data_IF_201617778063
#
_entry.id   IF_201617778063
#
_cell.length_a   1.000
_cell.length_b   1.000
_cell.length_c   1.000
_cell.angle_alpha   90.00
_cell.angle_beta   90.00
_cell.angle_gamma   90.00
#
_symmetry.space_group_name_H-M   'P 1'
#
loop_
_entity.id
_entity.type
_entity.pdbx_description
1 polymer ?
#
# COMPACT_ATOMS: atom_id res chain seq x y z
N UNK A 1 -2.31 15.47 23.94
CA UNK A 1 -2.31 13.96 24.20
C UNK A 1 -1.01 13.41 24.59
N UNK A 2 -1.43 12.55 25.93
CA UNK A 2 -0.44 12.37 26.60
C UNK A 2 -0.01 11.28 25.46
N UNK A 3 1.10 10.26 25.80
CA UNK A 3 2.25 9.36 25.03
C UNK A 3 0.90 7.40 24.87
N UNK A 4 0.31 7.15 25.72
CA UNK A 4 -0.66 6.46 25.78
C UNK A 4 -1.35 6.46 24.79
N UNK A 5 -2.24 7.90 24.82
CA UNK A 5 -3.79 7.93 24.00
C UNK A 5 -2.72 8.19 22.24
N UNK A 6 -1.61 8.63 22.60
CA UNK A 6 -0.57 8.93 21.05
C UNK A 6 -1.01 7.50 20.66
N UNK A 7 -0.25 6.71 21.28
CA UNK A 7 0.00 5.26 20.81
C UNK A 7 -1.14 4.28 20.53
N UNK A 8 -2.35 4.72 20.98
CA UNK A 8 -3.87 4.24 20.66
C UNK A 8 -4.04 4.52 19.19
N UNK A 9 -4.14 6.17 18.76
CA UNK A 9 -4.35 6.80 18.08
C UNK A 9 -3.65 6.57 17.08
N UNK A 10 -2.44 6.03 16.89
CA UNK A 10 -1.71 5.78 15.84
C UNK A 10 -1.13 4.25 15.76
N UNK A 11 -2.01 3.38 16.45
CA UNK A 11 -1.31 1.98 16.78
C UNK A 11 -0.08 1.40 17.19
N UNK A 12 0.95 2.61 16.76
CA UNK A 12 2.35 2.52 17.58
C UNK A 12 2.45 2.46 18.64
N UNK A 13 3.18 1.07 19.53
CA UNK A 13 3.52 1.31 20.54
C UNK A 13 4.17 2.19 21.48
N UNK A 14 3.78 2.35 22.35
CA UNK A 14 4.82 3.28 23.33
C UNK A 14 6.11 3.13 23.27
N UNK A 15 6.98 1.87 23.35
CA UNK A 15 8.14 1.41 22.81
C UNK A 15 8.66 2.32 22.05
N UNK A 16 8.06 2.03 20.55
CA UNK A 16 8.30 2.24 19.39
C UNK A 16 8.14 3.98 19.02
N UNK A 17 7.15 4.51 19.79
CA UNK A 17 7.05 5.53 19.63
C UNK A 17 9.11 6.47 20.52
N UNK A 18 8.88 6.06 21.58
CA UNK A 18 10.26 5.79 22.49
C UNK A 18 11.83 5.96 21.25
N UNK A 19 11.69 5.03 20.84
CA UNK A 19 12.46 4.65 19.92
C UNK A 19 12.66 5.90 19.00
N UNK A 20 11.66 5.99 18.05
CA UNK A 20 11.57 6.98 17.17
C UNK A 20 12.17 8.42 18.05
N UNK A 21 11.58 8.34 18.74
CA UNK A 21 12.28 9.69 19.71
C UNK A 21 13.32 9.91 20.01
N UNK A 22 14.30 8.66 20.18
CA UNK A 22 15.35 8.15 20.25
C UNK A 22 16.72 8.65 19.21
N UNK A 23 16.20 8.29 18.32
CA UNK A 23 16.56 8.53 16.73
C UNK A 23 16.13 9.48 15.67
N UNK A 24 15.36 10.54 16.83
CA UNK A 24 15.07 11.46 15.84
C UNK A 24 14.15 12.03 14.77
N UNK A 25 13.39 10.63 14.77
CA UNK A 25 12.31 10.14 13.57
C UNK A 25 10.85 11.38 14.15
N UNK A 26 10.71 11.34 15.41
CA UNK A 26 9.78 12.49 15.95
C UNK A 26 10.39 13.27 16.95
N UNK A 27 9.78 14.83 16.69
CA UNK A 27 10.30 15.73 17.61
C UNK A 27 10.05 15.42 18.80
N UNK A 28 10.06 16.03 19.78
CA UNK A 28 10.03 15.75 21.56
C UNK A 28 8.49 16.65 21.75
N UNK A 29 7.67 16.07 22.71
CA UNK A 29 6.77 16.82 22.82
C UNK A 29 6.68 17.70 24.21
N UNK A 30 6.01 18.70 24.09
CA UNK A 30 6.07 20.10 24.90
C UNK A 30 6.30 19.25 26.28
N UNK A 31 6.85 19.79 26.90
CA UNK A 31 7.28 19.28 28.61
C UNK A 31 6.05 20.09 29.16
N UNK A 32 5.10 18.92 30.17
CA UNK A 32 4.32 19.61 30.59
C UNK A 32 4.16 19.44 32.55
N UNK A 33 5.25 18.71 32.71
CA UNK A 33 5.78 18.11 34.33
C UNK A 33 6.99 17.29 34.03
N UNK A 34 8.18 17.61 35.41
CA UNK A 34 9.19 16.91 34.74
C UNK A 34 9.64 15.51 34.13
N UNK A 35 8.31 14.46 34.56
CA UNK A 35 8.16 13.34 34.16
C UNK A 35 7.10 13.36 32.80
N UNK A 36 6.51 14.48 32.60
CA UNK A 36 5.53 14.25 31.65
C UNK A 36 5.67 15.27 29.90
N UNK A 37 5.22 14.69 29.46
CA UNK A 37 5.38 15.57 27.77
C UNK A 37 3.59 15.83 27.21
N UNK A 38 3.49 16.15 26.52
CA UNK A 38 2.17 16.81 26.07
C UNK A 38 2.42 16.69 24.03
N UNK A 39 1.81 15.66 23.91
CA UNK A 39 1.84 15.74 22.22
C UNK A 39 0.62 16.20 21.37
N UNK A 40 1.04 16.71 20.50
CA UNK A 40 -0.20 17.65 19.31
C UNK A 40 -0.15 16.52 18.21
N UNK A 41 -1.48 16.99 17.34
CA UNK A 41 -1.72 16.50 16.02
C UNK A 41 -0.27 15.97 14.98
N UNK A 42 0.71 16.92 15.13
CA UNK A 42 1.26 16.77 14.41
C UNK A 42 2.14 15.71 14.37
N UNK A 43 2.06 15.05 15.84
CA UNK A 43 3.12 13.94 16.40
C UNK A 43 1.94 12.90 16.12
N UNK A 44 0.95 12.94 15.51
CA UNK A 44 0.19 11.67 14.98
C UNK A 44 0.28 11.46 13.42
N UNK A 45 0.00 12.81 12.86
CA UNK A 45 0.29 13.07 11.65
C UNK A 45 1.69 12.31 10.91
N UNK A 46 3.10 12.87 11.58
CA UNK A 46 3.98 11.58 11.50
C UNK A 46 4.23 11.09 11.83
N UNK A 47 3.31 10.55 12.45
CA UNK A 47 3.65 8.88 12.81
C UNK A 47 2.66 8.03 12.28
N UNK A 48 1.69 8.31 11.57
CA UNK A 48 1.62 7.85 10.28
C UNK A 48 2.17 7.82 9.19
N UNK A 49 3.15 8.86 8.94
CA UNK A 49 3.45 8.82 7.89
C UNK A 49 4.92 7.91 8.04
N UNK A 50 5.20 7.98 8.98
CA UNK A 50 6.52 6.98 9.34
C UNK A 50 6.03 5.82 9.20
N UNK A 51 4.76 5.43 9.54
CA UNK A 51 4.30 4.00 9.14
C UNK A 51 3.55 3.42 8.09
N UNK A 52 3.47 4.53 6.76
CA UNK A 52 3.00 4.17 5.77
C UNK A 52 4.30 4.21 5.00
N UNK A 53 5.40 4.77 5.30
CA UNK A 53 6.61 4.57 4.55
C UNK A 53 7.74 3.51 4.79
N UNK A 54 7.00 2.73 5.79
CA UNK A 54 7.93 1.47 6.21
C UNK A 54 7.03 -0.01 6.05
N UNK A 55 5.39 0.36 6.49
CA UNK A 55 4.58 -0.54 6.08
C UNK A 55 4.59 -1.04 4.87
N UNK A 56 4.44 0.03 4.14
CA UNK A 56 3.91 -0.28 2.79
C UNK A 56 4.97 0.10 1.73
N UNK A 57 5.57 1.26 2.10
CA UNK A 57 6.66 2.05 1.43
C UNK A 57 8.06 1.02 1.40
N UNK A 58 7.86 0.10 2.40
CA UNK A 58 9.54 -0.59 2.06
C UNK A 58 10.59 -0.29 2.86
N UNK A 59 10.59 1.16 3.13
CA UNK A 59 11.80 2.23 3.15
C UNK A 59 12.44 1.41 4.39
N UNK A 60 13.96 1.49 4.39
CA UNK A 60 14.47 1.53 5.63
C UNK A 60 14.40 2.48 6.73
N UNK A 61 14.53 2.41 8.31
CA UNK A 61 14.50 3.43 9.14
C UNK A 61 15.53 4.31 9.07
N UNK A 62 16.80 4.35 8.38
CA UNK A 62 17.80 5.17 7.94
C UNK A 62 16.98 6.01 6.74
N UNK A 63 16.56 5.45 5.90
CA UNK A 63 15.69 6.13 4.64
C UNK A 63 14.93 7.27 5.14
N UNK A 64 14.17 6.22 5.97
CA UNK A 64 12.63 7.46 6.44
C UNK A 64 13.42 8.81 7.09
N UNK A 65 14.53 8.62 7.75
CA UNK A 65 15.17 9.80 8.61
C UNK A 65 15.57 10.69 8.10
N UNK A 66 16.02 10.44 6.48
CA UNK A 66 16.56 11.30 5.84
C UNK A 66 15.94 12.08 5.37
N UNK A 67 15.05 11.21 4.60
CA UNK A 67 13.42 12.09 4.04
C UNK A 67 12.62 13.14 5.08
N UNK A 68 12.44 12.59 6.10
CA UNK A 68 12.26 13.22 7.51
C UNK A 68 12.98 14.60 7.96
N UNK A 69 14.48 14.36 7.94
CA UNK A 69 15.05 15.40 8.06
C UNK A 69 15.36 16.10 6.82
N UNK A 70 14.81 16.41 5.51
CA UNK A 70 14.76 17.14 4.60
C UNK A 70 13.13 17.54 4.71
N UNK A 71 12.12 17.19 4.97
CA UNK A 71 10.68 17.66 5.34
C UNK A 71 10.94 19.13 6.43
N UNK A 72 11.45 18.46 8.16
CA UNK A 72 11.77 19.28 8.40
C UNK A 72 12.72 20.83 8.48
N UNK A 73 13.60 20.81 7.45
CA UNK A 73 14.70 21.87 6.63
C UNK A 73 13.31 22.65 6.11
N UNK A 74 12.95 23.95 6.64
CA UNK A 74 12.31 24.55 5.79
C UNK A 74 13.06 25.79 4.84
N UNK A 75 13.97 25.99 5.34
CA UNK A 75 15.37 26.54 4.30
C UNK A 75 15.09 25.85 3.21
N UNK A 76 15.30 24.52 3.14
CA UNK A 76 15.46 23.90 1.65
C UNK A 76 14.58 24.99 0.91
N UNK A 77 14.96 24.51 -1.10
CA UNK A 77 14.24 24.40 -1.87
C UNK A 77 12.99 23.20 -1.98
N UNK A 78 12.00 23.33 -2.62
CA UNK A 78 11.30 22.19 -2.32
C UNK A 78 11.78 21.25 -3.16
N UNK A 79 12.30 21.71 -4.35
CA UNK A 79 13.14 20.88 -5.53
C UNK A 79 13.96 20.05 -4.50
N UNK A 80 14.77 20.26 -4.04
CA UNK A 80 15.77 19.99 -3.03
C UNK A 80 15.05 18.65 -2.47
N UNK A 81 14.08 19.25 -1.17
CA UNK A 81 13.41 18.24 -0.65
C UNK A 81 13.39 16.78 -1.61
N UNK A 82 12.37 17.17 -2.52
CA UNK A 82 11.76 16.24 -3.90
C UNK A 82 13.19 15.46 -4.28
N UNK A 83 14.27 15.56 -4.63
CA UNK A 83 14.93 15.26 -4.76
C UNK A 83 15.58 14.37 -4.21
N UNK A 84 15.84 14.32 -2.50
CA UNK A 84 16.15 13.28 -1.52
C UNK A 84 15.49 12.28 -1.51
N UNK A 85 14.07 13.21 -1.54
CA UNK A 85 13.06 11.76 -1.46
C UNK A 85 13.22 10.74 -2.35
N UNK A 86 13.27 10.87 -3.91
CA UNK A 86 13.42 10.63 -4.96
C UNK A 86 15.06 9.24 -4.74
N UNK A 87 16.22 10.33 -3.87
CA UNK A 87 17.08 9.55 -3.91
C UNK A 87 16.61 8.22 -2.58
N UNK A 88 16.49 8.68 -1.86
CA UNK A 88 15.74 7.71 -0.76
C UNK A 88 15.41 6.21 -1.18
N UNK A 89 14.40 6.82 -2.41
CA UNK A 89 13.54 5.89 -3.07
C UNK A 89 14.26 4.81 -3.75
N UNK A 90 15.22 5.53 -4.48
CA UNK A 90 16.05 4.48 -5.73
C UNK A 90 17.07 3.46 -4.85
N UNK A 91 17.75 4.39 -3.62
CA UNK A 91 18.65 3.94 -3.15
C UNK A 91 17.62 2.64 -2.11
N UNK A 92 16.60 2.24 -2.67
CA UNK A 92 15.73 0.53 -2.08
C UNK A 92 16.49 -0.54 -2.45
N UNK A 93 17.45 -1.38 -1.95
CA UNK A 93 18.49 -1.96 -2.27
C UNK A 93 18.81 -2.60 -3.46
N UNK A 94 19.57 -2.03 -4.16
CA UNK A 94 20.35 -2.86 -4.89
C UNK A 94 21.35 -3.68 -3.97
N UNK A 95 20.96 -5.14 -3.84
CA UNK A 95 21.79 -6.02 -3.01
C UNK A 95 21.48 -6.95 -4.50
N UNK A 96 22.07 -7.42 -4.58
CA UNK A 96 23.46 -8.76 -4.08
C UNK A 96 24.66 -7.78 -3.17
N UNK A 97 24.94 -8.16 -2.36
CA UNK A 97 26.26 -8.14 -1.95
C UNK A 97 26.98 -9.39 -2.97
N UNK A 98 27.79 -8.75 -3.90
CA UNK A 98 29.48 -9.87 -4.99
C UNK A 98 29.94 -8.31 -4.90
N UNK A 99 31.15 -8.41 -4.28
CA UNK A 99 32.23 -7.29 -4.77
C UNK A 99 32.48 -6.98 -5.93
N UNK A 100 32.43 -5.78 -6.45
CA UNK A 100 32.72 -5.07 -7.48
C UNK A 100 33.98 -5.43 -7.46
N UNK A 101 34.25 -6.18 -9.03
CA UNK A 101 35.32 -6.23 -9.69
C UNK A 101 34.91 -4.39 -9.95
N UNK A 102 36.32 -3.83 -9.77
CA UNK A 102 36.46 -2.58 -10.16
C UNK A 102 35.73 -1.78 -11.24
N UNK A 103 34.58 -1.77 -11.55
CA UNK A 103 34.07 -1.07 -12.55
C UNK A 103 35.25 -0.17 -13.07
N UNK A 104 35.80 -0.82 -14.30
CA UNK A 104 36.97 0.05 -15.09
C UNK A 104 36.19 1.58 -15.70
N UNK A 105 36.39 2.54 -15.75
CA UNK A 105 35.94 4.13 -16.67
C UNK A 105 36.18 2.81 -18.15
N UNK A 106 34.68 2.92 -18.68
CA UNK A 106 34.69 2.42 -20.00
C UNK A 106 34.05 0.98 -20.18
N UNK A 107 33.48 0.68 -19.56
CA UNK A 107 32.32 -0.27 -19.84
C UNK A 107 31.03 -0.14 -21.20
N UNK A 108 31.49 -0.41 -22.04
CA UNK A 108 30.91 -0.23 -23.62
C UNK A 108 29.36 -0.55 -23.29
N UNK A 109 28.88 -1.16 -22.67
CA UNK A 109 27.27 -1.82 -22.46
C UNK A 109 27.01 -0.39 -22.01
N UNK A 110 27.40 -0.33 -20.48
CA UNK A 110 27.05 0.42 -19.66
C UNK A 110 27.06 2.00 -20.28
N UNK A 111 28.40 2.46 -20.85
CA UNK A 111 27.56 3.56 -21.61
C UNK A 111 27.34 3.79 -23.48
N UNK A 112 27.13 2.62 -23.52
CA UNK A 112 25.59 2.50 -24.83
C UNK A 112 24.45 2.31 -24.07
N UNK A 113 24.38 2.33 -22.87
CA UNK A 113 23.30 2.26 -21.90
C UNK A 113 22.74 3.85 -21.64
N UNK A 114 24.05 4.42 -21.82
CA UNK A 114 23.81 5.84 -21.02
C UNK A 114 23.70 6.55 -22.12
N UNK A 115 24.11 6.12 -23.20
CA UNK A 115 24.07 7.16 -24.90
C UNK A 115 22.45 6.97 -24.72
N UNK A 116 21.73 5.96 -24.42
CA UNK A 116 20.47 5.60 -24.79
C UNK A 116 19.08 6.39 -24.16
N UNK A 117 20.15 6.27 -22.68
CA UNK A 117 19.32 7.11 -21.35
C UNK A 117 19.17 8.86 -21.97
N UNK A 118 20.30 9.23 -22.02
CA UNK A 118 20.11 10.72 -22.37
C UNK A 118 19.50 11.02 -23.92
N UNK A 119 19.95 10.07 -24.79
CA UNK A 119 18.59 10.72 -26.02
C UNK A 119 17.51 10.49 -25.99
N UNK A 120 17.25 9.81 -25.01
CA UNK A 120 15.40 9.65 -24.51
C UNK A 120 15.54 10.71 -23.90
N UNK A 121 16.08 11.29 -22.61
CA UNK A 121 15.49 12.21 -21.94
C UNK A 121 15.44 13.25 -23.01
N UNK A 122 16.54 13.85 -23.57
CA UNK A 122 16.49 14.94 -25.03
C UNK A 122 15.08 14.72 -25.71
N UNK A 123 15.16 13.37 -26.31
CA UNK A 123 13.80 13.48 -27.39
C UNK A 123 12.70 13.66 -26.58
N UNK A 124 12.42 13.27 -25.31
CA UNK A 124 10.89 13.94 -24.39
C UNK A 124 11.06 15.88 -23.81
N UNK A 125 12.34 16.09 -23.72
CA UNK A 125 12.52 17.39 -23.83
C UNK A 125 12.17 17.25 -21.82
N UNK A 126 12.67 16.27 -21.42
CA UNK A 126 12.64 16.24 -20.14
C UNK A 126 13.72 16.86 -19.38
N UNK A 127 14.18 18.08 -18.30
CA UNK A 127 14.66 18.76 -17.70
C UNK A 127 15.14 17.83 -16.20
N UNK A 128 16.03 17.13 -16.56
CA UNK A 128 16.67 15.72 -16.25
C UNK A 128 17.99 16.36 -15.34
N UNK A 129 18.36 16.70 -14.16
CA UNK A 129 20.10 17.28 -14.11
C UNK A 129 21.01 15.82 -14.27
N UNK A 130 22.13 16.17 -14.73
CA UNK A 130 23.24 15.14 -15.03
C UNK A 130 23.59 13.77 -14.11
N UNK A 131 23.67 14.17 -12.80
CA UNK A 131 23.43 13.10 -11.70
C UNK A 131 22.37 12.98 -11.55
N UNK A 132 21.16 12.86 -11.87
CA UNK A 132 19.64 12.49 -10.77
C UNK A 132 19.80 10.74 -10.83
N UNK A 133 19.22 10.72 -9.58
CA UNK A 133 19.06 9.52 -9.11
C UNK A 133 18.45 8.15 -10.10
N UNK A 134 17.49 8.91 -10.91
CA UNK A 134 16.74 8.18 -11.79
C UNK A 134 17.71 8.30 -13.63
N UNK A 135 18.26 9.02 -13.54
CA UNK A 135 19.54 8.46 -15.13
C UNK A 135 20.40 7.49 -14.53
N UNK A 136 20.82 7.33 -13.53
CA UNK A 136 21.61 6.11 -13.41
C UNK A 136 21.37 4.88 -12.99
N UNK A 137 19.36 4.64 -12.58
CA UNK A 137 19.31 3.80 -12.28
C UNK A 137 18.73 3.00 -13.55
N UNK A 138 18.22 3.78 -14.48
CA UNK A 138 17.60 3.75 -15.72
C UNK A 138 19.05 2.89 -17.03
N UNK A 139 19.92 3.95 -16.62
CA UNK A 139 21.21 3.59 -17.10
C UNK A 139 21.59 1.86 -16.77
N UNK A 140 21.61 1.63 -15.67
CA UNK A 140 22.04 0.16 -14.73
C UNK A 140 21.20 -0.71 -15.23
N UNK A 141 20.01 -0.19 -15.21
CA UNK A 141 19.17 -1.57 -15.38
C UNK A 141 19.20 -1.79 -17.42
N UNK A 142 19.46 -0.56 -17.94
CA UNK A 142 19.65 -0.86 -19.31
C UNK A 142 20.54 -1.85 -20.01
N UNK A 143 21.41 -1.48 -18.81
CA UNK A 143 23.04 -2.15 -19.28
C UNK A 143 22.82 -3.59 -18.58
N UNK A 144 22.26 -4.03 -17.78
CA UNK A 144 21.85 -5.12 -17.71
C UNK A 144 20.69 -6.40 -17.77
N UNK A 145 19.98 -5.66 -18.87
CA UNK A 145 18.93 -6.00 -19.90
C UNK A 145 19.73 -6.23 -20.93
N UNK A 146 20.55 -5.56 -21.41
CA UNK A 146 21.35 -5.64 -22.95
C UNK A 146 22.41 -6.55 -22.47
N UNK A 147 23.31 -7.05 -20.98
CA UNK A 147 24.00 -8.24 -20.77
C UNK A 147 22.68 -9.44 -20.59
N UNK A 148 21.84 -9.51 -20.13
CA UNK A 148 21.13 -10.59 -20.24
C UNK A 148 20.60 -11.04 -22.13
N UNK A 149 21.01 -10.39 -22.60
CA UNK A 149 20.39 -10.80 -24.17
C UNK A 149 18.96 -9.60 -24.55
N UNK A 150 18.71 -9.28 -23.65
CA UNK A 150 17.26 -8.32 -23.71
C UNK A 150 17.47 -7.02 -24.47
N UNK A 151 18.09 -6.77 -25.66
CA UNK A 151 18.69 -5.73 -25.88
C UNK A 151 17.55 -4.51 -26.85
N UNK A 152 16.93 -5.46 -27.55
CA UNK A 152 15.18 -4.70 -27.51
C UNK A 152 13.79 -4.24 -26.94
N UNK A 153 14.52 -4.42 -25.65
CA UNK A 153 13.88 -3.76 -24.59
C UNK A 153 13.61 -2.22 -24.50
N UNK A 154 14.71 -1.74 -25.39
CA UNK A 154 14.59 -0.79 -25.07
C UNK A 154 12.97 0.24 -26.93
N UNK A 155 12.84 -0.55 -27.86
CA UNK A 155 11.49 -0.45 -27.96
C UNK A 155 10.24 -0.12 -27.21
N UNK A 156 10.22 -0.83 -26.19
CA UNK A 156 9.23 -0.79 -25.24
C UNK A 156 9.70 0.67 -25.10
N UNK A 157 10.29 1.24 -24.60
CA UNK A 157 10.98 2.29 -23.75
C UNK A 157 10.10 3.42 -23.76
N UNK A 158 9.70 3.54 -25.40
CA UNK A 158 8.80 4.85 -25.56
C UNK A 158 7.59 4.62 -25.12
N UNK A 159 6.96 3.54 -24.90
CA UNK A 159 5.50 3.33 -24.36
C UNK A 159 5.77 3.75 -22.81
N UNK A 160 6.58 2.87 -21.84
CA UNK A 160 7.17 3.26 -20.86
C UNK A 160 7.72 4.65 -20.28
N UNK A 161 7.96 5.51 -20.97
CA UNK A 161 8.24 6.97 -21.00
C UNK A 161 7.16 7.86 -21.28
N UNK A 162 5.89 7.86 -22.12
CA UNK A 162 4.24 8.16 -22.21
C UNK A 162 4.09 7.70 -21.24
N UNK A 163 4.24 5.99 -21.17
CA UNK A 163 3.16 6.19 -19.87
C UNK A 163 3.08 6.65 -18.13
N UNK A 164 4.61 7.17 -17.94
CA UNK A 164 5.32 7.66 -16.89
C UNK A 164 4.73 8.86 -16.91
N UNK A 165 5.26 10.09 -18.28
CA UNK A 165 4.39 11.49 -18.15
C UNK A 165 3.09 11.67 -17.82
N UNK A 166 2.55 10.46 -18.04
CA UNK A 166 0.77 10.50 -17.68
C UNK A 166 0.56 10.21 -16.38
N UNK A 167 1.78 9.38 -15.79
CA UNK A 167 1.71 9.48 -13.62
C UNK A 167 1.96 10.48 -13.45
N UNK A 168 3.34 11.15 -13.89
CA UNK A 168 3.58 12.08 -12.74
C UNK A 168 2.85 12.97 -13.53
N UNK A 169 2.40 13.64 -14.47
CA UNK A 169 1.48 14.98 -14.33
C UNK A 169 0.06 14.22 -13.35
N UNK A 170 -0.40 13.17 -13.46
CA UNK A 170 -1.10 13.12 -12.42
C UNK A 170 -0.91 13.32 -11.04
N UNK A 171 -0.21 12.71 -10.95
CA UNK A 171 0.39 13.73 -9.34
C UNK A 171 1.00 14.54 -9.43
N UNK A 172 1.57 15.54 -9.76
CA UNK A 172 1.57 16.69 -9.79
C UNK A 172 0.39 17.49 -9.74
N UNK A 173 -0.60 16.90 -10.42
CA UNK A 173 -1.93 17.78 -10.61
C UNK A 173 -2.60 17.20 -9.38
N UNK A 174 -2.35 16.53 -8.29
CA UNK A 174 -3.23 15.66 -7.28
C UNK A 174 -2.35 16.62 -6.24
N UNK A 175 -1.19 17.33 -6.57
CA UNK A 175 -0.59 17.83 -5.62
C UNK A 175 -1.04 19.78 -5.44
N UNK A 176 -1.65 19.89 -6.69
CA UNK A 176 -1.80 21.65 -6.79
C UNK A 176 -2.84 22.06 -5.99
N UNK A 177 -3.44 21.21 -5.86
CA UNK A 177 -4.70 21.58 -4.79
C UNK A 177 -4.84 22.12 -3.61
N UNK A 178 -3.35 21.78 -2.87
CA UNK A 178 -2.83 21.97 -1.25
C UNK A 178 -2.05 23.23 -1.04
N UNK A 179 -2.81 24.02 -0.14
CA UNK A 179 -1.97 25.12 0.51
C UNK A 179 -1.21 24.54 1.96
N UNK A 180 -0.18 25.18 1.60
CA UNK A 180 1.14 25.29 2.62
C UNK A 180 2.43 24.22 2.13
N UNK A 181 3.46 24.61 2.59
CA UNK A 181 5.03 24.30 2.16
C UNK A 181 4.83 22.83 3.18
N UNK A 182 4.76 22.44 4.05
CA UNK A 182 4.53 21.38 4.80
C UNK A 182 4.03 20.06 4.44
N UNK A 183 2.69 20.62 4.07
CA UNK A 183 1.29 19.79 3.22
C UNK A 183 1.62 18.94 2.26
N UNK A 184 2.21 20.25 1.09
CA UNK A 184 2.71 19.76 0.01
C UNK A 184 3.82 19.10 -0.58
N UNK A 185 5.15 18.86 0.74
CA UNK A 185 5.99 18.31 1.08
C UNK A 185 5.55 16.50 1.32
N UNK A 186 5.03 16.97 2.44
CA UNK A 186 4.02 15.60 2.70
C UNK A 186 3.22 14.87 1.95
N UNK A 187 2.74 15.64 1.33
CA UNK A 187 2.08 14.74 0.13
C UNK A 187 2.94 14.14 -1.28
N UNK A 188 3.82 15.06 -1.67
CA UNK A 188 4.90 14.72 -2.86
C UNK A 188 5.76 13.49 -1.88
N UNK A 189 5.91 13.62 -0.83
CA UNK A 189 6.51 12.17 -0.42
C UNK A 189 5.89 10.71 -0.06
N UNK A 190 4.13 10.99 0.19
CA UNK A 190 3.37 9.85 0.20
C UNK A 190 2.89 9.77 -1.63
N UNK A 191 2.74 10.53 -2.33
CA UNK A 191 2.50 10.38 -3.46
C UNK A 191 3.70 9.74 -4.52
N UNK A 192 5.24 9.73 -4.14
CA UNK A 192 6.14 9.46 -5.13
C UNK A 192 6.15 7.43 -4.16
N UNK A 193 6.03 7.26 -2.96
CA UNK A 193 6.35 6.62 -2.34
C UNK A 193 5.10 5.81 -2.53
N UNK A 194 4.07 5.88 -2.01
CA UNK A 194 2.92 5.25 -2.37
C UNK A 194 2.69 4.93 -3.37
N UNK A 195 2.53 6.24 -4.24
CA UNK A 195 1.84 6.06 -5.87
C UNK A 195 3.18 5.54 -6.56
N UNK A 196 4.33 4.92 -6.24
CA UNK A 196 5.36 4.17 -7.19
C UNK A 196 4.62 2.63 -6.84
N UNK A 197 4.56 2.54 -5.54
CA UNK A 197 3.56 1.10 -5.00
C UNK A 197 2.31 0.62 -5.78
N UNK A 198 1.45 1.88 -5.60
CA UNK A 198 0.31 1.53 -6.20
C UNK A 198 0.92 1.66 -7.77
N UNK A 199 0.85 2.37 -8.40
CA UNK A 199 1.42 2.03 -10.14
C UNK A 199 2.10 0.90 -9.99
N UNK A 200 3.03 0.29 -9.62
CA UNK A 200 3.05 -1.22 -9.79
C UNK A 200 2.60 -2.35 -9.37
N UNK A 201 1.36 -1.86 -8.68
CA UNK A 201 0.58 -2.51 -8.53
C UNK A 201 -0.82 -2.85 -9.59
N UNK A 202 -1.13 -1.55 -9.92
CA UNK A 202 -1.86 -1.57 -11.19
C UNK A 202 -1.58 -1.84 -12.47
N UNK A 203 0.26 -1.74 -12.71
CA UNK A 203 0.64 -2.36 -13.95
C UNK A 203 0.91 -3.67 -13.84
N UNK A 204 0.78 -4.45 -12.76
CA UNK A 204 0.59 -5.80 -12.74
C UNK A 204 -0.57 -6.83 -12.86
N UNK A 205 -2.10 -5.57 -12.24
CA UNK A 205 -3.14 -5.86 -12.46
C UNK A 205 -3.35 -5.91 -14.00
N UNK A 206 -3.14 -4.57 -14.69
CA UNK A 206 -2.92 -4.54 -16.11
C UNK A 206 -2.31 -6.15 -17.18
N UNK A 207 -1.22 -6.40 -16.93
CA UNK A 207 -0.46 -7.40 -17.06
C UNK A 207 -1.04 -8.41 -17.15
N UNK A 208 -1.79 -8.73 -16.01
CA UNK A 208 -2.99 -10.13 -15.66
C UNK A 208 -4.02 -10.17 -17.05
N UNK A 209 -4.59 -8.64 -16.90
CA UNK A 209 -5.88 -8.79 -17.59
C UNK A 209 -5.39 -8.98 -18.98
N UNK A 210 -4.42 -7.80 -19.54
CA UNK A 210 -4.16 -8.67 -20.76
C UNK A 210 -3.54 -9.84 -21.26
N UNK A 211 -2.85 -10.49 -20.37
CA UNK A 211 -2.40 -12.16 -19.95
C UNK A 211 -3.65 -12.99 -20.47
N UNK A 212 -4.72 -13.18 -19.59
CA UNK A 212 -5.77 -13.52 -19.43
C UNK A 212 -7.07 -13.45 -21.12
N UNK A 213 -6.89 -12.03 -21.85
CA UNK A 213 -7.69 -11.85 -22.66
C UNK A 213 -6.75 -12.49 -23.71
N UNK A 214 -5.68 -12.64 -23.58
CA UNK A 214 -4.50 -13.16 -24.93
C UNK A 214 -4.48 -14.70 -24.93
N UNK A 215 -4.92 -15.05 -23.72
CA UNK A 215 -4.76 -16.82 -23.77
C UNK A 215 -6.69 -17.28 -23.32
N UNK A 216 -7.49 -16.19 -23.60
CA UNK A 216 -9.02 -17.14 -23.56
C UNK A 216 -9.37 -17.41 -21.85
N UNK A 217 -9.31 -16.31 -21.25
CA UNK A 217 -9.98 -15.67 -19.79
C UNK A 217 -9.58 -17.09 -18.87
N UNK A 218 -9.87 -16.19 -17.42
CA UNK A 218 -9.64 -17.12 -16.13
C UNK A 218 -10.78 -18.43 -16.51
N UNK A 219 -10.78 -19.71 -16.13
CA UNK A 219 -11.95 -20.36 -15.86
C UNK A 219 -13.08 -19.29 -15.52
N UNK A 220 -14.34 -19.17 -16.10
CA UNK A 220 -15.63 -18.98 -15.33
C UNK A 220 -15.61 -19.96 -13.95
N UNK A 221 -16.23 -19.39 -13.17
CA UNK A 221 -16.66 -20.33 -12.03
C UNK A 221 -17.80 -20.74 -12.37
N UNK A 222 -17.28 -22.40 -12.40
CA UNK A 222 -18.40 -23.25 -12.57
C UNK A 222 -19.62 -22.96 -11.78
N UNK A 223 -20.90 -22.55 -12.27
CA UNK A 223 -22.26 -22.49 -12.35
C UNK A 223 -22.25 -23.78 -10.53
N UNK A 224 -22.25 -23.17 -9.55
CA UNK A 224 -22.79 -23.92 -8.70
C UNK A 224 -24.12 -24.96 -8.95
N UNK A 225 -24.03 -26.14 -8.20
CA UNK A 225 -24.93 -27.05 -8.98
C UNK A 225 -26.20 -26.65 -8.26
N UNK A 226 -27.55 -26.64 -9.08
CA UNK A 226 -28.69 -26.44 -8.70
C UNK A 226 -28.68 -27.28 -7.46
N UNK A 227 -29.75 -26.47 -6.38
CA UNK A 227 -30.04 -27.32 -5.53
C UNK A 227 -30.83 -28.42 -5.50
N UNK A 228 -30.62 -29.99 -5.22
CA UNK A 228 -31.27 -31.00 -5.67
C UNK A 228 -32.64 -30.32 -4.69
N UNK A 229 -33.72 -30.23 -5.78
CA UNK A 229 -35.40 -30.28 -5.29
C UNK A 229 -35.78 -31.13 -4.18
N UNK A 230 -36.42 -30.29 -3.45
CA UNK A 230 -36.62 -30.82 -2.50
C UNK A 230 -37.93 -31.68 -2.43
N UNK A 231 -37.31 -33.06 -1.74
CA UNK A 231 -38.15 -34.23 -2.01
C UNK A 231 -40.06 -34.24 -1.51
N UNK A 232 -40.32 -34.37 -2.04
CA UNK A 232 -42.09 -33.72 -2.17
C UNK A 232 -42.72 -34.84 -1.17
N UNK A 233 -43.52 -33.74 -0.22
CA UNK A 233 -44.39 -34.04 0.91
C UNK A 233 -44.47 -35.36 0.99
N UNK A 234 -44.49 -36.07 1.84
CA UNK A 234 -45.21 -37.05 1.42
C UNK A 234 -46.58 -37.06 2.12
N UNK A 235 -47.54 -37.80 1.04
CA UNK A 235 -49.04 -37.60 0.90
C UNK A 235 -49.40 -37.74 2.30
N UNK A 236 -50.40 -37.00 3.18
CA UNK A 236 -50.63 -37.07 4.67
C UNK A 236 -51.90 -38.44 4.68
N UNK A 237 -51.61 -39.30 5.89
CA UNK A 237 -52.42 -40.54 6.22
C UNK A 237 -53.60 -39.85 5.96
N UNK A 238 -54.67 -40.70 5.07
CA UNK A 238 -56.01 -40.35 5.09
C UNK A 238 -56.79 -40.71 6.26
N UNK A 239 -57.87 -39.93 6.48
CA UNK A 239 -58.42 -40.40 8.37
C UNK A 239 -58.92 -41.53 8.10
N UNK A 240 -58.46 -42.31 8.84
CA UNK A 240 -59.94 -42.89 9.22
C UNK A 240 -60.72 -43.40 10.01
N UNK A 241 -61.96 -43.56 9.84
CA UNK A 241 -63.32 -43.29 9.85
C UNK A 241 -63.46 -44.59 10.97
N UNK A 242 -64.13 -44.25 12.41
CA UNK A 242 -64.30 -45.25 13.39
C UNK A 242 -65.34 -46.04 13.07
N UNK A 243 -65.23 -47.50 13.59
CA UNK A 243 -66.27 -47.97 13.92
C UNK A 243 -66.14 -49.05 15.41
N UNK A 244 -66.46 -48.68 16.33
CA UNK A 244 -66.66 -49.76 17.35
C UNK A 244 -66.67 -51.04 17.85
N UNK A 245 -67.31 -51.37 18.79
CA UNK A 245 -67.18 -51.08 20.46
C UNK A 245 -67.25 -51.73 21.48
N UNK A 246 -66.72 -51.45 22.50
CA UNK A 246 -67.29 -52.00 23.89
C UNK A 246 -66.11 -52.64 24.85
N UNK A 247 -65.60 -51.94 26.09
CA UNK A 247 -64.47 -52.38 26.74
C UNK A 247 -64.22 -51.62 27.63
N UNK A 248 -65.04 -51.84 28.91
CA UNK A 248 -64.62 -50.55 30.66
C UNK A 248 -63.50 -50.53 31.08
N UNK A 249 -62.81 -49.63 31.09
CA UNK A 249 -62.25 -49.43 32.77
C UNK A 249 -61.60 -48.07 32.75
N UNK A 250 -62.63 -47.55 33.61
CA UNK A 250 -62.26 -46.42 34.88
C UNK A 250 -61.03 -45.63 35.07
N UNK A 251 -61.60 -44.21 34.48
CA UNK A 251 -61.06 -42.91 35.42
C UNK A 251 -60.98 -43.19 37.36
N UNK A 252 -60.18 -41.84 38.30
CA UNK A 252 -60.01 -40.54 37.90
C UNK A 252 -58.83 -39.72 38.46
N UNK A 253 -58.79 -38.63 37.99
CA UNK A 253 -58.81 -37.57 38.88
C UNK A 253 -56.83 -36.99 39.34
N UNK A 254 -57.02 -35.78 39.07
CA UNK A 254 -57.19 -34.48 38.93
C UNK A 254 -55.76 -33.46 39.86
N UNK A 255 -55.91 -32.07 38.89
CA UNK A 255 -55.22 -31.27 39.43
C UNK A 255 -54.43 -30.07 38.47
N UNK A 256 -54.96 -29.57 37.28
CA UNK A 256 -55.87 -27.91 37.73
C UNK A 256 -54.75 -27.00 38.45
N UNK A 257 -54.02 -26.10 37.52
CA UNK A 257 -54.42 -24.88 37.31
C UNK A 257 -53.48 -24.11 37.89
N UNK A 258 -52.89 -22.95 37.43
CA UNK A 258 -53.43 -22.09 37.14
C UNK A 258 -52.48 -21.06 36.49
N UNK A 259 -52.52 -20.21 35.79
CA UNK A 259 -52.37 -18.85 35.18
C UNK A 259 -51.27 -17.60 35.62
N UNK A 260 -50.57 -17.12 35.42
CA UNK A 260 -50.91 -15.99 34.52
C UNK A 260 -50.15 -15.07 34.39
N UNK A 261 -50.02 -14.59 32.66
CA UNK A 261 -49.87 -12.83 32.73
C UNK A 261 -49.01 -11.60 33.31
N UNK A 262 -48.34 -11.10 32.80
CA UNK A 262 -47.23 -10.18 33.28
C UNK A 262 -47.51 -8.41 33.65
N UNK A 263 -46.76 -7.47 34.21
CA UNK A 263 -46.57 -6.18 33.69
C UNK A 263 -46.00 -5.34 34.96
N UNK A 264 -44.64 -4.39 34.25
CA UNK A 264 -44.59 -3.37 34.59
C UNK A 264 -43.69 -3.47 35.72
N UNK A 265 -42.29 -2.79 35.87
CA UNK A 265 -41.41 -2.07 36.66
C UNK A 265 -39.95 -1.86 36.10
#
# INVERSE_FOLDING_TARGET
>A
MRIGELSRRTGVPVPTIKYYLREGLLPAGELTSPNQAAYGEEHERRLKLIRALLDIGGLKIAAIGEVLAAVDDSGRPLDEVLGAVSEALVARPAKPEQPESPEPDGDPVHESARRRVDALIARRGWLVGETAPGRELLTGTLAAMDRLGHGDFGRVLTDYAEAAERVARAELDHQAGRTGREALVETAIVGSVLGGVAFEALRQLARTDRSARRHGGFPEPEPEPEPEPEPEPEPEPEPETVSGPAGRLRWPVSGDADTGYGRTG
#
